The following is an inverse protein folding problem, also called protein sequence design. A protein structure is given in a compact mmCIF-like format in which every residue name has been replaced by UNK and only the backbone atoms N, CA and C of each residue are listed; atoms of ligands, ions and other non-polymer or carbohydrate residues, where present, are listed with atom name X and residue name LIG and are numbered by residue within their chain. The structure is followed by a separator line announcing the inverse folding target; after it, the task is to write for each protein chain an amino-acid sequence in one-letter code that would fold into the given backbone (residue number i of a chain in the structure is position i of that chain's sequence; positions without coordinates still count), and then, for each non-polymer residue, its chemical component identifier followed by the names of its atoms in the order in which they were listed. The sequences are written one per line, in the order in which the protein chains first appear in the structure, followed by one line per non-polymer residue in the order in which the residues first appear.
data_IF_224346217634
#
_entry.id   IF_224346217634
#
_cell.length_a   1.000
_cell.length_b   1.000
_cell.length_c   1.000
_cell.angle_alpha   90.00
_cell.angle_beta   90.00
_cell.angle_gamma   90.00
#
_symmetry.space_group_name_H-M   'P 1'
#
loop_
_entity.id
_entity.type
_entity.pdbx_description
1 polymer ?
#
# COMPACT_ATOMS: atom_id res chain seq x y z
N UNK A 1 -3.22 57.63 48.42
CA UNK A 1 -2.73 56.88 46.60
C UNK A 1 -1.90 55.81 46.98
N UNK A 2 -2.74 54.24 46.57
CA UNK A 2 -2.58 53.22 46.48
C UNK A 2 -2.01 52.77 45.11
N UNK A 3 -0.32 52.64 45.12
CA UNK A 3 0.40 52.27 44.22
C UNK A 3 -0.23 50.79 43.55
N UNK A 4 -1.01 50.51 42.81
CA UNK A 4 -1.18 48.72 41.88
C UNK A 4 0.24 48.31 41.79
N UNK A 5 0.59 47.14 42.50
CA UNK A 5 1.79 46.48 41.65
C UNK A 5 1.41 45.35 40.55
N UNK A 6 1.59 45.98 39.56
CA UNK A 6 1.19 45.06 38.35
C UNK A 6 2.59 43.39 38.64
N UNK A 7 1.82 42.52 38.35
CA UNK A 7 2.38 41.10 38.60
C UNK A 7 2.66 41.09 36.95
N UNK A 8 4.20 41.48 36.95
CA UNK A 8 4.66 40.58 35.34
C UNK A 8 5.11 38.98 35.31
N UNK A 9 3.98 38.92 34.36
CA UNK A 9 4.10 37.28 33.58
C UNK A 9 5.55 36.59 33.50
N UNK A 10 5.58 35.22 33.76
CA UNK A 10 6.39 34.84 33.06
C UNK A 10 5.61 33.27 33.37
N UNK A 11 4.49 32.89 32.89
CA UNK A 11 3.96 31.53 32.17
C UNK A 11 4.57 31.36 31.34
N UNK A 12 6.25 30.67 31.61
CA UNK A 12 6.50 29.95 30.51
C UNK A 12 5.46 28.78 29.92
N UNK A 13 4.92 29.27 29.32
CA UNK A 13 4.65 28.03 28.07
C UNK A 13 5.23 26.96 27.32
N UNK A 14 5.74 25.59 28.18
CA UNK A 14 5.98 24.54 27.64
C UNK A 14 4.90 24.62 26.62
N UNK A 15 5.10 25.18 25.34
CA UNK A 15 4.66 24.35 24.02
C UNK A 15 5.90 23.52 23.99
N UNK A 16 5.87 22.25 24.25
CA UNK A 16 5.99 20.64 23.78
C UNK A 16 5.10 20.82 22.83
N UNK A 17 5.84 20.68 21.48
CA UNK A 17 5.52 20.40 20.68
C UNK A 17 4.80 18.75 20.59
N UNK A 18 3.89 18.42 20.69
CA UNK A 18 3.68 16.93 20.82
C UNK A 18 3.16 17.27 18.71
N UNK A 19 4.84 16.66 18.42
CA UNK A 19 4.62 16.19 16.93
C UNK A 19 4.01 14.68 17.31
N UNK A 20 2.58 14.62 17.28
CA UNK A 20 2.13 12.98 16.70
C UNK A 20 2.99 12.15 16.51
N UNK A 21 4.07 11.32 16.68
CA UNK A 21 4.41 10.12 16.16
C UNK A 21 3.93 9.58 15.16
N UNK A 22 3.53 9.80 14.02
CA UNK A 22 3.26 9.24 12.96
C UNK A 22 3.39 8.19 12.97
N UNK A 23 2.61 7.09 13.10
CA UNK A 23 2.69 5.70 13.38
C UNK A 23 3.19 4.65 11.20
N UNK A 24 3.44 4.06 10.81
CA UNK A 24 3.91 3.44 9.71
C UNK A 24 3.08 3.43 9.17
N UNK A 25 1.90 2.64 9.92
CA UNK A 25 0.32 2.28 9.59
C UNK A 25 -0.21 3.63 8.80
N UNK A 26 0.23 5.43 9.64
CA UNK A 26 -0.62 5.98 9.56
C UNK A 26 0.57 6.55 8.02
N UNK A 27 1.96 6.59 8.29
CA UNK A 27 2.72 7.06 7.09
C UNK A 27 2.15 6.77 5.48
N UNK A 28 2.43 5.39 5.83
CA UNK A 28 2.20 4.35 4.59
C UNK A 28 0.91 5.07 4.36
N UNK A 29 -0.18 4.36 4.73
CA UNK A 29 -1.84 4.88 4.54
C UNK A 29 -1.77 6.23 4.10
N UNK A 30 -0.82 7.48 4.46
CA UNK A 30 -1.23 9.03 3.91
C UNK A 30 -0.70 8.75 2.78
N UNK A 31 0.94 8.20 2.18
CA UNK A 31 1.47 8.21 0.77
C UNK A 31 0.73 7.66 0.02
N UNK A 32 -0.65 6.66 0.07
CA UNK A 32 -1.34 5.72 -0.65
C UNK A 32 -2.54 6.75 -0.76
N UNK A 33 -3.41 6.97 0.02
CA UNK A 33 -4.16 8.38 -0.06
C UNK A 33 -4.11 9.23 -1.18
N UNK A 34 -2.89 9.96 -0.85
CA UNK A 34 -1.87 11.17 -1.35
C UNK A 34 -2.01 10.81 -3.36
N UNK A 35 -1.43 9.48 -3.42
CA UNK A 35 -1.13 8.85 -4.92
C UNK A 35 -2.55 8.74 -5.17
N UNK A 36 -3.32 7.92 -4.64
CA UNK A 36 -5.04 7.53 -5.70
C UNK A 36 -5.78 9.06 -4.91
N UNK A 37 -5.57 10.24 -4.37
CA UNK A 37 -6.36 11.58 -4.65
C UNK A 37 -5.41 12.38 -5.98
N UNK A 38 -4.52 11.56 -6.24
CA UNK A 38 -4.02 12.73 -7.82
C UNK A 38 -4.24 12.09 -8.78
N UNK A 39 -4.51 10.77 -8.66
CA UNK A 39 -4.96 10.23 -10.09
C UNK A 39 -5.49 8.62 -9.38
N UNK A 40 -7.20 9.52 -9.99
CA UNK A 40 -8.24 9.07 -9.93
C UNK A 40 -8.66 7.45 -10.62
N UNK A 41 -7.85 7.43 -11.78
CA UNK A 41 -7.68 6.03 -12.60
C UNK A 41 -6.92 4.45 -11.68
N UNK A 42 -6.22 4.81 -11.13
CA UNK A 42 -5.75 3.64 -10.12
C UNK A 42 -6.77 2.73 -9.52
N UNK A 43 -7.60 3.08 -9.17
CA UNK A 43 -8.90 2.40 -8.30
C UNK A 43 -10.23 2.43 -9.09
N UNK A 44 -10.97 1.07 -9.14
CA UNK A 44 -12.21 1.37 -9.68
C UNK A 44 -13.15 1.05 -8.45
N UNK A 45 -14.39 1.79 -8.79
CA UNK A 45 -15.39 2.29 -7.46
C UNK A 45 -16.03 0.36 -7.23
N UNK A 46 -16.04 -0.37 -8.40
CA UNK A 46 -16.53 -1.97 -8.94
C UNK A 46 -16.21 -2.66 -8.07
N UNK A 47 -14.48 -2.75 -7.81
CA UNK A 47 -13.93 -3.66 -6.86
C UNK A 47 -13.55 -3.35 -5.99
N UNK A 48 -13.46 -4.40 -4.50
CA UNK A 48 -13.12 -4.72 -3.45
C UNK A 48 -11.65 -3.99 -3.18
N UNK A 49 -11.40 -3.52 -2.25
CA UNK A 49 -10.55 -2.63 -1.68
C UNK A 49 -9.72 -3.66 -0.70
N UNK A 50 -8.12 -5.11 -0.85
CA UNK A 50 -8.34 -5.57 -0.04
C UNK A 50 -7.62 -5.01 1.54
N UNK A 51 -8.00 -4.89 2.74
CA UNK A 51 -7.82 -4.58 4.07
C UNK A 51 -6.11 -4.97 4.33
N UNK A 52 -5.33 -4.44 3.41
CA UNK A 52 -3.74 -4.73 3.70
C UNK A 52 -3.40 -4.76 2.68
N UNK A 53 -2.16 -5.15 3.33
CA UNK A 53 -0.99 -5.28 1.95
C UNK A 53 -0.55 -6.94 1.58
N UNK A 54 -0.43 -7.27 0.45
CA UNK A 54 0.26 -8.59 -0.68
C UNK A 54 -0.89 -9.66 0.24
N UNK A 55 -1.90 -9.71 -0.61
CA UNK A 55 -2.68 -10.86 -0.08
C UNK A 55 -2.27 -12.30 -1.11
N UNK A 56 -2.51 -13.64 -0.72
CA UNK A 56 -2.11 -15.12 -1.56
C UNK A 56 -1.59 -14.30 -2.68
N UNK A 57 -2.91 -13.62 -3.34
CA UNK A 57 -2.92 -13.28 -4.63
C UNK A 57 -1.45 -12.26 -5.55
N UNK A 58 -0.63 -11.88 -4.66
CA UNK A 58 0.49 -10.66 -5.19
C UNK A 58 1.76 -11.12 -4.88
N UNK A 59 2.64 -10.83 -5.01
CA UNK A 59 3.86 -11.84 -5.02
C UNK A 59 4.33 -10.55 -3.59
N UNK A 60 5.12 -11.18 -2.87
CA UNK A 60 5.16 -10.94 -1.81
C UNK A 60 6.44 -9.65 -1.87
N UNK A 61 6.47 -8.51 -0.80
CA UNK A 61 7.60 -7.32 -1.10
C UNK A 61 8.82 -7.84 -0.75
N UNK A 62 9.21 -9.05 -0.42
CA UNK A 62 10.74 -9.26 -0.05
C UNK A 62 10.79 -9.31 -1.69
N UNK A 63 10.33 -9.45 -3.05
CA UNK A 63 10.53 -9.45 -4.23
C UNK A 63 11.12 -7.93 -5.06
N UNK A 64 10.71 -7.04 -4.16
CA UNK A 64 12.02 -5.72 -4.53
C UNK A 64 13.03 -5.74 -4.40
N UNK A 65 13.19 -6.85 -3.78
CA UNK A 65 15.00 -7.04 -3.21
C UNK A 65 15.54 -8.27 -4.03
N UNK A 66 15.15 -8.77 -5.06
CA UNK A 66 15.47 -10.00 -5.81
C UNK A 66 16.39 -9.27 -6.91
N UNK A 67 17.77 -9.54 -7.39
CA UNK A 67 18.83 -8.48 -8.30
C UNK A 67 18.32 -8.03 -9.19
N UNK A 68 17.08 -8.68 -10.00
CA UNK A 68 16.71 -7.98 -11.33
C UNK A 68 15.77 -7.30 -11.21
N UNK A 69 15.13 -7.33 -9.82
CA UNK A 69 14.11 -6.54 -9.74
C UNK A 69 15.19 -4.72 -8.94
N UNK A 70 15.81 -4.97 -7.63
CA UNK A 70 16.64 -4.37 -7.55
C UNK A 70 17.36 -3.19 -8.34
N UNK A 71 17.94 -3.99 -9.40
CA UNK A 71 18.75 -3.19 -10.62
C UNK A 71 17.69 -2.75 -11.38
N UNK A 72 16.44 -2.78 -11.46
CA UNK A 72 15.42 -1.66 -11.94
C UNK A 72 15.13 -0.73 -11.04
N UNK A 73 15.58 -0.84 -9.80
CA UNK A 73 15.18 0.10 -8.68
C UNK A 73 16.26 0.94 -8.53
N UNK A 74 17.39 0.44 -8.68
CA UNK A 74 18.96 0.66 -7.99
C UNK A 74 19.21 2.72 -8.42
N UNK A 75 18.26 3.34 -9.68
CA UNK A 75 18.36 4.84 -9.34
C UNK A 75 18.01 5.62 -7.87
N UNK A 76 17.00 4.90 -7.43
CA UNK A 76 16.11 5.32 -6.08
C UNK A 76 16.27 4.57 -4.87
N UNK A 77 16.96 3.30 -5.22
CA UNK A 77 16.66 2.40 -3.56
C UNK A 77 18.38 1.80 -3.93
N UNK A 78 19.37 2.12 -3.08
CA UNK A 78 20.18 2.03 -3.18
C UNK A 78 20.84 0.58 -2.49
N UNK A 79 21.50 -0.73 -3.00
CA UNK A 79 21.85 -1.57 -2.92
C UNK A 79 22.39 -1.93 -1.72
N UNK A 80 23.20 -0.77 -1.09
CA UNK A 80 24.26 -0.68 -0.12
C UNK A 80 22.62 -0.52 1.31
N UNK A 81 21.87 0.05 1.41
CA UNK A 81 20.33 -0.19 1.76
C UNK A 81 19.75 -1.07 2.03
N UNK A 82 20.11 -2.36 1.95
CA UNK A 82 19.24 -3.92 1.66
C UNK A 82 18.79 -4.34 3.15
N UNK A 83 19.35 -3.84 4.01
CA UNK A 83 18.89 -4.14 5.32
C UNK A 83 18.13 -3.37 6.07
N UNK A 84 18.37 -2.38 5.64
CA UNK A 84 16.78 -0.89 5.93
C UNK A 84 15.67 -1.70 5.26
N UNK A 85 16.10 -1.87 3.96
CA UNK A 85 14.46 -2.38 3.17
C UNK A 85 13.87 -3.78 3.79
N UNK A 86 14.78 -4.72 4.54
CA UNK A 86 14.21 -5.81 4.68
C UNK A 86 13.74 -5.53 6.19
N UNK A 87 14.01 -4.24 7.02
CA UNK A 87 13.77 -4.24 8.23
C UNK A 87 12.17 -3.69 7.94
N UNK A 88 12.09 -2.94 7.12
CA UNK A 88 10.64 -1.97 6.77
C UNK A 88 9.64 -2.77 6.38
N UNK A 89 10.04 -4.07 4.92
CA UNK A 89 9.13 -4.99 5.21
C UNK A 89 8.67 -6.04 6.23
N UNK A 90 10.01 -6.17 7.34
CA UNK A 90 9.32 -7.16 8.22
C UNK A 90 8.31 -6.29 9.41
N UNK A 91 8.71 -5.41 9.63
CA UNK A 91 8.29 -4.19 10.59
C UNK A 91 6.40 -4.02 10.05
N UNK A 92 6.49 -3.73 8.31
CA UNK A 92 4.97 -3.43 7.84
C UNK A 92 4.43 -4.34 7.63
N UNK A 93 4.68 -5.98 7.86
CA UNK A 93 3.54 -6.67 7.00
C UNK A 93 2.67 -6.99 7.59
N UNK A 94 2.13 -6.42 8.82
CA UNK A 94 1.04 -6.52 9.35
C UNK A 94 -0.28 -5.42 9.66
N UNK A 95 0.84 -4.37 8.51
CA UNK A 95 -0.34 -2.86 8.23
C UNK A 95 -1.69 -3.16 7.54
N UNK A 96 -2.26 -2.74 8.11
CA UNK A 96 -3.92 -2.47 7.16
C UNK A 96 -4.23 -1.24 6.09
N UNK A 97 -4.53 -1.61 5.55
CA UNK A 97 -5.15 -0.43 4.62
C UNK A 97 -6.43 0.88 5.92
N UNK A 98 -6.34 1.64 5.50
CA UNK A 98 -7.08 2.43 6.74
C UNK A 98 -8.45 2.89 6.03
N UNK A 99 -9.91 2.80 6.29
CA UNK A 99 -10.87 2.97 5.48
C UNK A 99 -10.99 4.75 5.80
N UNK A 100 -9.59 5.38 5.50
CA UNK A 100 -10.35 6.98 5.58
C UNK A 100 -9.75 7.73 3.85
N UNK A 101 -10.05 8.92 4.06
CA UNK A 101 -9.84 9.67 2.82
C UNK A 101 -10.76 8.98 1.58
N UNK A 102 -10.20 9.15 0.83
CA UNK A 102 -10.74 8.46 -0.77
C UNK A 102 -10.63 6.84 -0.44
N UNK A 103 -10.27 6.06 0.23
CA UNK A 103 -10.78 5.25 0.37
C UNK A 103 -11.96 4.67 1.13
N UNK A 104 -12.53 5.64 2.05
CA UNK A 104 -13.78 5.60 2.26
C UNK A 104 -14.98 5.23 1.53
N UNK A 105 -14.60 5.38 0.01
CA UNK A 105 -15.42 5.20 -1.07
C UNK A 105 -15.56 4.07 -1.57
N UNK A 106 -14.36 2.78 -1.45
CA UNK A 106 -14.75 1.78 -1.41
C UNK A 106 -15.45 0.73 -0.42
N UNK A 107 -15.58 -0.51 -1.43
CA UNK A 107 -16.04 -1.30 -0.33
C UNK A 107 -15.24 -2.54 0.00
N UNK A 108 -14.46 -2.72 0.95
CA UNK A 108 -13.58 -3.28 1.54
C UNK A 108 -13.65 -4.97 1.51
N UNK A 109 -12.27 -5.69 1.64
CA UNK A 109 -12.75 -7.46 0.83
C UNK A 109 -11.08 -7.33 2.49
N UNK A 110 -11.10 -8.29 3.43
CA UNK A 110 -11.01 -8.68 4.18
C UNK A 110 -9.67 -9.42 3.89
N UNK A 111 -7.73 -9.50 3.76
CA UNK A 111 -7.05 -10.15 3.40
C UNK A 111 -7.00 -11.37 3.80
N UNK A 112 -7.73 -11.98 4.95
CA UNK A 112 -7.92 -13.24 5.49
C UNK A 112 -9.03 -13.79 4.56
N UNK A 113 -9.80 -13.43 4.07
CA UNK A 113 -11.01 -13.89 3.45
C UNK A 113 -10.30 -14.49 2.27
N UNK A 114 -9.30 -14.06 1.29
CA UNK A 114 -8.94 -14.25 0.34
C UNK A 114 -7.43 -15.36 0.54
N UNK A 115 -7.06 -15.53 1.54
CA UNK A 115 -6.39 -16.55 1.96
C UNK A 115 -7.13 -17.43 2.07
N UNK A 116 -7.62 -17.56 2.74
CA UNK A 116 -8.83 -18.91 2.97
C UNK A 116 -9.51 -19.32 2.04
N UNK A 117 -9.59 -18.73 0.89
CA UNK A 117 -10.16 -19.00 -0.19
C UNK A 117 -8.95 -19.77 -1.05
N UNK A 118 -8.08 -19.55 -1.12
CA UNK A 118 -6.78 -19.87 -1.57
C UNK A 118 -6.03 -21.20 -1.15
N UNK A 119 -6.27 -21.18 0.05
CA UNK A 119 -5.90 -22.25 1.00
C UNK A 119 -7.07 -23.79 0.94
N UNK A 120 -8.26 -23.25 0.38
CA UNK A 120 -9.55 -24.34 0.20
C UNK A 120 -9.08 -24.66 -0.64
N UNK A 121 -8.76 -23.55 -1.66
CA UNK A 121 -8.65 -24.28 -3.65
C UNK A 121 -7.42 -25.42 -3.90
N UNK A 122 -6.35 -24.68 -2.89
CA UNK A 122 -4.97 -25.62 -3.11
C UNK A 122 -5.88 -27.02 -2.22
N UNK A 123 -6.12 -26.99 -1.37
CA UNK A 123 -7.25 -28.53 -0.53
C UNK A 123 -7.61 -29.26 -1.13
N UNK A 124 -8.39 -28.99 -2.50
CA UNK A 124 -9.16 -29.00 -2.78
C UNK A 124 -8.54 -30.02 -3.75
N UNK A 125 -7.83 -29.33 -4.63
CA UNK A 125 -6.82 -29.54 -5.58
C UNK A 125 -6.12 -30.83 -5.37
N UNK A 126 -5.43 -30.64 -4.21
CA UNK A 126 -4.88 -32.15 -3.61
C UNK A 126 -5.67 -33.51 -3.70
N UNK A 127 -6.40 -32.86 -3.26
CA UNK A 127 -7.89 -33.93 -3.06
C UNK A 127 -8.36 -34.45 -4.56
N UNK A 128 -7.43 -34.16 -5.84
CA UNK A 128 -8.80 -34.48 -6.84
C UNK A 128 -10.16 -33.93 -7.12
N UNK A 129 -10.44 -32.75 -6.53
CA UNK A 129 -12.01 -32.30 -6.75
C UNK A 129 -12.15 -31.58 -7.53
N UNK A 130 -12.50 -31.84 -8.53
CA UNK A 130 -13.21 -31.21 -10.20
C UNK A 130 -14.02 -29.57 -9.75
N UNK A 131 -13.32 -28.23 -10.15
CA UNK A 131 -13.69 -27.27 -9.96
C UNK A 131 -13.35 -26.01 -10.39
N UNK A 132 -14.13 -25.44 -10.95
CA UNK A 132 -13.98 -23.93 -11.69
C UNK A 132 -13.71 -23.14 -11.05
N UNK A 133 -12.07 -22.78 -10.94
CA UNK A 133 -11.70 -21.57 -10.34
C UNK A 133 -12.38 -20.12 -10.03
N UNK A 134 -12.24 -19.93 -11.41
CA UNK A 134 -13.00 -18.49 -11.70
C UNK A 134 -14.24 -18.56 -11.57
N UNK A 135 -14.90 -19.26 -11.91
CA UNK A 135 -16.50 -19.34 -11.18
C UNK A 135 -16.52 -19.33 -9.40
N UNK A 136 -16.00 -19.90 -8.96
CA UNK A 136 -15.58 -20.16 -7.58
C UNK A 136 -15.14 -18.43 -6.85
N UNK A 137 -14.14 -18.05 -7.15
CA UNK A 137 -13.57 -16.75 -7.03
C UNK A 137 -14.98 -15.86 -7.11
N UNK A 138 -15.10 -16.14 -8.49
CA UNK A 138 -16.16 -14.72 -8.56
C UNK A 138 -17.33 -15.03 -7.67
N UNK A 139 -17.98 -15.56 -7.09
CA UNK A 139 -19.04 -16.25 -6.05
C UNK A 139 -18.31 -15.75 -4.78
N UNK A 140 -17.44 -16.14 -4.78
CA UNK A 140 -17.07 -16.17 -3.18
C UNK A 140 -15.98 -14.66 -2.83
N UNK A 141 -15.21 -14.07 -3.67
CA UNK A 141 -14.21 -12.88 -3.55
C UNK A 141 -14.79 -11.75 -4.52
N UNK A 142 -15.21 -12.19 -5.89
CA UNK A 142 -15.51 -11.28 -6.55
C UNK A 142 -14.85 -10.44 -7.24
N UNK A 143 -14.57 -9.45 -8.11
CA UNK A 143 -13.53 -8.68 -8.47
C UNK A 143 -13.04 -7.60 -6.97
N UNK A 144 -11.35 -7.92 -7.52
CA UNK A 144 -11.27 -6.95 -6.32
C UNK A 144 -9.66 -6.17 -6.98
N UNK A 145 -9.31 -5.15 -6.03
CA UNK A 145 -8.24 -4.49 -6.17
C UNK A 145 -7.01 -4.33 -4.98
N UNK A 146 -5.62 -4.57 -5.36
CA UNK A 146 -4.81 -4.34 -3.56
C UNK A 146 -3.86 -3.46 -3.64
N UNK A 147 -3.23 -3.45 -3.33
CA UNK A 147 -1.52 -2.78 -2.99
C UNK A 147 -0.34 -3.33 -2.25
N UNK A 148 0.40 -3.87 -3.11
CA UNK A 148 1.57 -4.60 -2.45
C UNK A 148 2.08 -3.35 -1.25
N UNK A 149 2.83 -3.52 -0.60
CA UNK A 149 3.55 -2.77 0.69
C UNK A 149 4.35 -2.10 0.03
N UNK A 150 4.15 -0.62 0.81
CA UNK A 150 5.02 0.19 -0.18
C UNK A 150 6.47 0.32 0.39
N UNK A 151 7.26 0.62 -0.65
CA UNK A 151 8.60 0.70 0.33
C UNK A 151 9.11 1.94 0.05
N UNK A 152 9.70 2.45 0.78
CA UNK A 152 10.17 3.93 0.85
C UNK A 152 11.94 3.91 1.48
N UNK A 153 12.51 4.57 0.27
CA UNK A 153 13.70 4.93 0.40
C UNK A 153 14.67 5.75 1.58
N UNK A 154 15.56 4.87 1.86
CA UNK A 154 16.31 5.33 3.02
C UNK A 154 15.95 6.88 3.19
N UNK A 155 16.66 7.91 2.58
CA UNK A 155 16.35 9.25 2.06
C UNK A 155 15.35 9.94 2.49
N UNK A 156 14.10 8.80 2.05
CA UNK A 156 12.31 9.47 2.46
C UNK A 156 12.14 10.08 0.70
N UNK A 157 12.85 10.04 0.31
CA UNK A 157 12.78 10.60 -1.12
C UNK A 157 11.88 9.74 -2.34
N UNK A 158 11.44 8.62 -2.16
CA UNK A 158 10.93 7.92 -3.30
C UNK A 158 10.16 7.15 -2.34
N UNK A 159 9.55 6.27 -2.95
CA UNK A 159 8.64 5.29 -2.71
C UNK A 159 8.33 4.50 -4.13
N UNK A 160 8.04 3.05 -3.54
CA UNK A 160 7.78 2.16 -5.06
C UNK A 160 6.42 1.78 -4.59
N UNK A 161 5.58 1.63 -5.35
CA UNK A 161 3.92 1.33 -4.87
C UNK A 161 3.85 0.21 -5.89
N UNK A 162 3.62 -0.75 -5.84
CA UNK A 162 2.53 -2.07 -6.49
C UNK A 162 1.08 -2.19 -6.17
N UNK A 163 0.58 -2.65 -7.29
CA UNK A 163 -0.32 -2.31 -7.79
C UNK A 163 -1.29 -3.49 -8.26
N UNK A 164 -2.25 -3.94 -7.84
CA UNK A 164 -2.71 -4.99 -8.97
C UNK A 164 -4.43 -5.09 -8.72
N UNK A 165 -5.03 -5.11 -9.78
CA UNK A 165 -6.45 -5.35 -9.65
C UNK A 165 -6.96 -7.12 -10.51
N UNK A 166 -7.93 -7.51 -9.96
CA UNK A 166 -8.26 -8.72 -10.60
C UNK A 166 -9.55 -8.67 -11.07
N UNK A 167 -9.85 -8.91 -12.00
CA UNK A 167 -11.44 -8.56 -12.46
C UNK A 167 -11.71 -9.80 -12.76
N UNK A 168 -13.64 -10.31 -12.40
CA UNK A 168 -13.90 -11.29 -12.59
C UNK A 168 -13.91 -11.73 -14.01
N UNK A 169 -13.68 -11.03 -15.33
CA UNK A 169 -13.80 -11.17 -16.57
C UNK A 169 -12.72 -11.07 -17.49
N UNK A 170 -11.24 -11.43 -16.45
CA UNK A 170 -10.13 -11.69 -16.92
C UNK A 170 -9.28 -10.32 -17.19
N UNK A 171 -9.75 -9.28 -17.29
CA UNK A 171 -9.19 -7.96 -17.27
C UNK A 171 -8.55 -7.53 -16.14
N UNK A 172 -7.34 -8.12 -15.81
CA UNK A 172 -6.58 -7.59 -14.98
C UNK A 172 -5.65 -6.89 -14.95
N UNK A 173 -5.20 -5.57 -14.37
CA UNK A 173 -4.29 -4.53 -14.36
C UNK A 173 -3.25 -4.32 -13.08
N UNK A 174 -2.29 -3.55 -13.06
CA UNK A 174 -1.54 -3.64 -12.08
C UNK A 174 -0.25 -2.55 -12.88
N UNK A 175 0.49 -2.36 -11.55
CA UNK A 175 2.01 -1.84 -12.03
C UNK A 175 2.71 -1.97 -10.44
N UNK A 176 4.07 -1.75 -11.26
CA UNK A 176 5.01 -1.22 -10.59
C UNK A 176 5.58 -0.25 -10.93
N UNK A 177 5.45 1.09 -9.67
CA UNK A 177 5.82 2.82 -10.45
C UNK A 177 6.59 3.15 -8.85
N UNK A 178 7.51 4.04 -9.30
CA UNK A 178 8.17 4.87 -8.46
C UNK A 178 7.66 5.98 -8.36
N UNK A 179 7.01 6.90 -6.83
CA UNK A 179 6.72 8.40 -7.13
C UNK A 179 8.18 8.79 -5.86
N UNK A 180 8.19 10.32 -6.05
CA UNK A 180 9.41 10.98 -5.63
C UNK A 180 8.72 11.89 -4.75
N UNK A 181 9.04 12.61 -3.61
CA UNK A 181 8.42 13.72 -2.66
C UNK A 181 9.06 14.86 -3.29
N UNK A 182 8.46 15.49 -3.80
CA UNK A 182 8.69 16.83 -4.30
C UNK A 182 7.66 17.98 -4.01
N UNK A 183 8.04 18.91 -3.09
CA UNK A 183 7.37 20.22 -2.67
C UNK A 183 6.31 19.34 -1.62
N UNK A 184 6.61 18.04 -0.68
CA UNK A 184 5.60 17.64 0.03
C UNK A 184 4.64 16.43 -0.49
N UNK A 185 4.63 16.27 -1.88
CA UNK A 185 3.67 15.49 -2.63
C UNK A 185 4.39 14.63 -3.62
N UNK A 186 3.61 13.35 -3.45
CA UNK A 186 4.09 12.42 -4.14
C UNK A 186 3.62 12.39 -5.51
N UNK A 187 5.00 12.35 -6.87
CA UNK A 187 5.25 12.80 -8.40
C UNK A 187 5.64 11.23 -8.46
N UNK A 188 4.59 10.80 -9.81
CA UNK A 188 4.86 9.89 -10.22
C UNK A 188 5.91 9.90 -11.11
N UNK A 189 7.34 9.40 -10.94
CA UNK A 189 9.04 9.12 -11.81
C UNK A 189 8.79 8.44 -12.63
N UNK A 190 8.65 7.24 -12.37
CA UNK A 190 8.71 6.01 -13.31
C UNK A 190 7.99 4.79 -13.34
N UNK A 191 7.53 4.28 -14.40
CA UNK A 191 7.22 3.15 -14.29
C UNK A 191 7.79 2.20 -14.90
N UNK A 192 7.77 0.97 -13.94
CA UNK A 192 8.72 0.09 -14.03
C UNK A 192 8.42 -1.24 -14.32
N UNK A 193 7.11 -1.38 -14.73
CA UNK A 193 6.08 -2.07 -14.66
C UNK A 193 4.79 -2.07 -14.96
N UNK A 194 4.00 -2.11 -15.90
CA UNK A 194 2.56 -1.97 -16.23
C UNK A 194 2.35 -2.97 -16.99
N UNK A 195 1.03 -3.20 -16.65
CA UNK A 195 -0.02 -4.33 -17.35
C UNK A 195 -1.35 -4.38 -17.26
N UNK A 196 -1.60 -4.44 -18.49
CA UNK A 196 -3.43 -4.46 -18.85
C UNK A 196 -3.88 -5.38 -19.77
N UNK A 197 -4.59 -6.50 -19.42
CA UNK A 197 -4.79 -7.61 -19.98
C UNK A 197 -6.54 -7.77 -20.64
N UNK A 198 -6.83 -6.29 -20.60
CA UNK A 198 -8.05 -6.24 -21.15
C UNK A 198 -7.96 -6.89 -22.98
N UNK A 199 -8.45 -7.72 -23.09
CA UNK A 199 -9.35 -8.34 -24.54
C UNK A 199 -9.53 -7.68 -25.30
N UNK A 200 -8.56 -6.83 -26.17
CA UNK A 200 -8.75 -6.04 -27.54
C UNK A 200 -10.11 -7.14 -28.03
#
# INVERSE_FOLDING_TARGET
MKKNFLLLLSLVLLTSFIQNETTDEQYLNNILQEIVASDETILEKNHKLVDGFNSALQIPARFYLDEEYLDKLSPYFKKEDIEFYRSQITKNSKVKLLKKGVFKEYEFIRRKKIVNFIAKVESDYVKEKEFDYDKLFNKKIGAIQEFGLPLVSKDGKFVVIRFFKMSSSKANKGFIRIYERVNENWVLREVVQEWNNEKK
#
